data_IF_388555408582
#
_entry.id   IF_388555408582
#
_cell.length_a   1.000
_cell.length_b   1.000
_cell.length_c   1.000
_cell.angle_alpha   90.00
_cell.angle_beta   90.00
_cell.angle_gamma   90.00
#
_symmetry.space_group_name_H-M   'P 1'
#
loop_
_entity.id
_entity.type
_entity.pdbx_description
1 polymer ?
#
# COMPACT_ATOMS: atom_id res chain seq x y z
N UNK A 1 -4.21 -33.92 -17.88
CA UNK A 1 -3.98 -32.27 -17.66
C UNK A 1 -2.74 -32.25 -18.12
N UNK A 2 -2.75 -31.35 -19.61
CA UNK A 2 -1.53 -31.21 -20.94
C UNK A 2 -0.51 -30.15 -19.89
N UNK A 3 0.74 -29.73 -20.35
CA UNK A 3 1.18 -28.70 -20.37
C UNK A 3 0.28 -27.24 -20.76
N UNK A 4 0.01 -27.52 -21.76
CA UNK A 4 -0.98 -26.36 -22.31
C UNK A 4 -2.54 -25.92 -21.41
N UNK A 5 -2.99 -26.96 -21.05
CA UNK A 5 -4.26 -26.48 -19.89
C UNK A 5 -3.97 -25.68 -18.66
N UNK A 6 -2.29 -26.79 -18.06
CA UNK A 6 -1.84 -25.88 -17.32
C UNK A 6 -1.66 -24.00 -17.19
N UNK A 7 -1.29 -23.78 -18.03
CA UNK A 7 -0.65 -22.68 -18.67
C UNK A 7 -1.99 -22.09 -19.19
N UNK A 8 -2.93 -22.28 -19.33
CA UNK A 8 -3.96 -21.80 -19.54
C UNK A 8 -5.14 -21.65 -18.49
N UNK A 9 -5.03 -21.91 -17.43
CA UNK A 9 -5.53 -22.39 -15.78
C UNK A 9 -4.88 -21.09 -15.49
N UNK A 10 -2.87 -20.88 -15.30
CA UNK A 10 -2.16 -19.86 -14.66
C UNK A 10 -2.16 -18.26 -15.23
N UNK A 11 -2.30 -18.68 -16.92
CA UNK A 11 -3.04 -17.36 -17.63
C UNK A 11 -4.32 -16.54 -16.99
N UNK A 12 -5.38 -17.50 -16.98
CA UNK A 12 -6.70 -16.96 -16.37
C UNK A 12 -6.64 -16.32 -15.12
N UNK A 13 -6.28 -17.31 -14.07
CA UNK A 13 -5.67 -16.63 -12.81
C UNK A 13 -4.97 -15.37 -12.25
N UNK A 14 -3.64 -15.45 -13.24
CA UNK A 14 -2.82 -13.94 -13.39
C UNK A 14 -3.77 -13.10 -14.11
N UNK A 15 -4.69 -13.09 -14.92
CA UNK A 15 -5.64 -12.31 -15.78
C UNK A 15 -6.53 -11.70 -14.09
N UNK A 16 -7.21 -12.60 -13.68
CA UNK A 16 -8.03 -12.70 -12.55
C UNK A 16 -7.47 -11.11 -11.25
N UNK A 17 -6.20 -11.87 -11.38
CA UNK A 17 -5.48 -11.25 -10.21
C UNK A 17 -5.02 -10.00 -10.25
N UNK A 18 -4.30 -9.52 -11.79
CA UNK A 18 -3.58 -8.29 -11.75
C UNK A 18 -4.68 -6.99 -12.14
N UNK A 19 -6.09 -7.80 -13.04
CA UNK A 19 -6.64 -6.85 -13.40
C UNK A 19 -8.15 -6.43 -12.32
N UNK A 20 -8.18 -7.52 -11.63
CA UNK A 20 -9.08 -7.04 -10.27
C UNK A 20 -7.90 -6.16 -8.87
N UNK A 21 -6.71 -6.34 -9.04
CA UNK A 21 -5.73 -5.71 -8.45
C UNK A 21 -5.72 -3.91 -8.81
N UNK A 22 -5.18 -3.91 -10.05
CA UNK A 22 -5.69 -2.50 -10.60
C UNK A 22 -6.86 -1.80 -10.52
N UNK A 23 -8.14 -2.49 -10.22
CA UNK A 23 -9.48 -2.03 -10.35
C UNK A 23 -9.61 -1.96 -8.72
N UNK A 24 -9.00 -2.69 -7.96
CA UNK A 24 -8.63 -2.10 -6.20
C UNK A 24 -8.32 -0.74 -6.47
N UNK A 25 -7.00 -0.68 -6.61
CA UNK A 25 -6.66 0.57 -6.55
C UNK A 25 -6.88 1.71 -7.43
N UNK A 26 -7.26 1.46 -8.63
CA UNK A 26 -7.98 2.57 -9.36
C UNK A 26 -9.48 3.10 -8.37
N UNK A 27 -9.73 2.06 -7.32
CA UNK A 27 -11.31 2.22 -6.97
C UNK A 27 -10.78 2.98 -5.73
N UNK A 28 -9.40 2.54 -5.24
CA UNK A 28 -8.94 3.38 -3.55
C UNK A 28 -8.36 4.48 -3.65
N UNK A 29 -7.89 5.09 -5.33
CA UNK A 29 -7.49 6.77 -5.18
C UNK A 29 -9.24 6.88 -5.62
N UNK A 30 -9.62 6.49 -6.45
CA UNK A 30 -10.83 7.09 -6.51
C UNK A 30 -11.75 7.87 -5.37
N UNK A 31 -12.02 6.67 -4.49
CA UNK A 31 -12.42 7.09 -2.97
C UNK A 31 -11.70 7.60 -2.25
N UNK A 32 -10.31 8.47 -2.65
CA UNK A 32 -9.68 9.40 -1.40
C UNK A 32 -9.03 8.49 -0.71
N UNK A 33 -8.46 6.95 -0.62
CA UNK A 33 -8.24 5.99 0.34
C UNK A 33 -6.93 6.06 0.49
N UNK A 34 -6.04 7.53 -0.55
CA UNK A 34 -4.70 7.68 -0.66
C UNK A 34 -4.53 8.79 0.61
N UNK A 35 -5.44 9.60 0.68
CA UNK A 35 -5.25 11.42 0.49
C UNK A 35 -4.36 11.47 2.28
N UNK A 36 -4.67 10.37 2.67
CA UNK A 36 -4.59 10.81 4.23
C UNK A 36 -3.74 9.88 5.18
N UNK A 37 -2.66 9.31 4.03
CA UNK A 37 -1.55 7.86 4.74
C UNK A 37 -0.89 8.14 5.83
N UNK A 38 -0.18 10.01 5.80
CA UNK A 38 0.96 10.07 6.77
C UNK A 38 0.01 10.02 7.98
N UNK A 39 -1.45 10.76 8.20
CA UNK A 39 -1.96 10.96 9.38
C UNK A 39 -2.64 9.35 9.71
N UNK A 40 -3.20 8.66 8.94
CA UNK A 40 -3.08 7.51 8.96
C UNK A 40 -2.23 6.38 9.82
N UNK A 41 -0.82 6.70 9.44
CA UNK A 41 0.51 6.01 10.13
C UNK A 41 0.52 6.94 11.47
N UNK A 42 0.58 7.74 11.47
CA UNK A 42 0.14 8.56 12.96
C UNK A 42 -1.03 8.13 13.58
N UNK A 43 -2.10 7.49 13.75
CA UNK A 43 -3.05 7.23 14.75
C UNK A 43 -2.86 5.69 15.09
N UNK A 44 -1.61 6.06 15.64
CA UNK A 44 -0.95 4.57 16.45
C UNK A 44 -0.31 5.42 17.67
N UNK A 45 0.21 6.53 17.66
CA UNK A 45 -0.09 7.25 18.69
C UNK A 45 -0.89 8.32 19.25
N UNK A 46 -0.89 8.21 20.73
CA UNK A 46 -1.22 9.18 21.85
C UNK A 46 -0.83 9.78 22.43
N UNK A 47 -1.73 10.84 23.72
CA UNK A 47 -1.29 10.94 24.00
C UNK A 47 -0.33 10.43 25.44
N UNK A 48 -0.34 9.12 25.70
CA UNK A 48 0.47 8.79 26.60
C UNK A 48 1.61 7.80 25.57
N UNK A 49 1.71 8.07 24.71
CA UNK A 49 2.82 7.85 23.64
C UNK A 49 2.96 8.67 22.46
N UNK A 50 3.55 9.85 22.62
CA UNK A 50 2.89 10.61 21.15
C UNK A 50 4.50 10.55 20.26
N UNK A 51 4.26 10.91 18.87
CA UNK A 51 5.50 11.02 17.97
C UNK A 51 6.49 11.94 18.44
N UNK A 52 7.24 10.58 18.05
CA UNK A 52 9.00 11.01 18.79
C UNK A 52 9.64 12.31 17.17
N UNK A 53 10.25 12.88 18.07
CA UNK A 53 11.15 14.07 17.67
C UNK A 53 12.51 14.46 16.97
N UNK A 54 12.75 14.39 16.13
CA UNK A 54 14.20 13.99 15.37
C UNK A 54 15.52 14.95 16.68
N UNK A 55 15.82 14.77 17.64
CA UNK A 55 16.64 15.04 17.82
C UNK A 55 18.21 15.50 17.88
N UNK A 56 18.38 14.53 17.16
CA UNK A 56 19.61 14.40 16.28
C UNK A 56 20.03 15.03 15.18
N UNK A 57 21.27 15.85 14.27
CA UNK A 57 21.32 17.09 13.48
C UNK A 57 22.77 17.01 12.90
N UNK A 58 23.00 16.84 11.99
CA UNK A 58 24.67 16.74 11.05
C UNK A 58 24.73 18.30 11.66
N UNK A 59 26.01 18.27 11.71
CA UNK A 59 26.85 19.49 12.27
C UNK A 59 26.35 20.58 11.10
N UNK A 60 25.65 21.30 11.77
CA UNK A 60 25.25 22.98 10.59
C UNK A 60 24.22 23.02 10.23
N UNK A 61 23.14 21.91 10.51
CA UNK A 61 21.89 21.91 10.02
C UNK A 61 21.11 22.02 11.29
N UNK A 62 19.91 22.73 11.16
CA UNK A 62 18.88 22.89 11.93
C UNK A 62 17.17 23.73 11.06
#
# INVERSE_FOLDING_TARGET
MTLLEYLGVAVIFATLFFFGGAFALYWAKKNNQFNNLEEGSRVIFDEEEPEGQQTDFFPGER
#
